data_IF_522087192360
#
_entry.id   IF_522087192360
#
_cell.length_a   1.000
_cell.length_b   1.000
_cell.length_c   1.000
_cell.angle_alpha   90.00
_cell.angle_beta   90.00
_cell.angle_gamma   90.00
#
_symmetry.space_group_name_H-M   'P 1'
#
loop_
_entity.id
_entity.type
_entity.pdbx_description
1 polymer ?
#
# COMPACT_ATOMS: atom_id res chain seq x y z
N UNK A 1 -3.73 1.43 -15.45
CA UNK A 1 -4.27 0.86 -14.16
C UNK A 1 -4.56 1.71 -13.24
N UNK A 2 -3.47 1.52 -12.34
CA UNK A 2 -3.35 3.18 -11.25
C UNK A 2 -4.04 3.99 -11.43
N UNK A 3 -4.14 4.36 -12.17
CA UNK A 3 -4.53 5.81 -12.47
C UNK A 3 -6.04 5.43 -12.82
N UNK A 4 -6.52 4.19 -13.89
CA UNK A 4 -7.74 4.45 -13.79
C UNK A 4 -8.70 3.62 -12.95
N UNK A 5 -8.10 3.24 -11.82
CA UNK A 5 -8.52 2.15 -10.76
C UNK A 5 -9.17 3.99 -10.34
N UNK A 6 -8.32 4.85 -10.10
CA UNK A 6 -8.17 6.01 -9.08
C UNK A 6 -9.21 7.23 -9.62
N UNK A 7 -9.49 6.75 -11.02
CA UNK A 7 -10.33 7.74 -11.68
C UNK A 7 -9.63 9.40 -11.87
N UNK A 8 -8.28 9.62 -11.68
CA UNK A 8 -7.20 10.88 -11.83
C UNK A 8 -6.15 10.94 -12.02
N UNK A 9 -5.32 11.89 -11.98
CA UNK A 9 -4.32 11.59 -12.07
C UNK A 9 -3.12 11.56 -10.98
N UNK A 10 -2.45 10.49 -11.33
CA UNK A 10 -1.68 10.29 -10.32
C UNK A 10 -0.27 11.13 -10.46
N UNK A 11 1.04 11.52 -9.53
CA UNK A 11 1.97 12.22 -9.97
C UNK A 11 2.89 10.85 -8.83
N UNK A 12 3.88 9.93 -10.25
CA UNK A 12 4.84 8.92 -9.38
C UNK A 12 5.92 9.51 -9.77
N UNK A 13 7.04 8.74 -8.32
CA UNK A 13 8.27 9.15 -8.36
C UNK A 13 8.68 7.39 -8.16
N UNK A 14 9.61 7.40 -8.70
CA UNK A 14 10.18 5.72 -9.68
C UNK A 14 11.65 5.56 -8.76
N UNK A 15 12.10 4.88 -7.82
CA UNK A 15 13.09 5.26 -7.02
C UNK A 15 13.58 3.70 -6.98
N UNK A 16 14.64 3.22 -7.46
CA UNK A 16 15.36 1.79 -7.32
C UNK A 16 16.44 1.82 -7.30
N UNK A 17 17.16 1.04 -6.07
CA UNK A 17 18.35 0.32 -5.40
C UNK A 17 18.35 1.31 -4.49
N UNK A 18 19.30 2.13 -3.95
CA UNK A 18 19.63 3.06 -2.56
C UNK A 18 19.53 4.06 -2.50
N UNK A 19 18.34 4.27 -3.82
CA UNK A 19 17.91 5.54 -4.42
C UNK A 19 16.37 6.27 -3.16
N UNK A 20 17.00 5.99 -2.47
CA UNK A 20 15.60 5.90 -1.61
C UNK A 20 15.30 7.44 -1.04
N UNK A 21 14.55 8.17 -1.58
CA UNK A 21 14.47 9.60 -0.68
C UNK A 21 14.45 10.06 0.96
N UNK A 22 15.47 11.01 1.10
CA UNK A 22 15.81 11.83 2.31
C UNK A 22 14.03 12.11 3.46
N UNK A 23 13.40 12.94 2.15
CA UNK A 23 12.18 13.46 2.68
C UNK A 23 11.36 12.98 1.75
N UNK A 24 10.52 12.00 2.86
CA UNK A 24 9.31 11.31 2.59
C UNK A 24 7.83 12.15 2.62
N UNK A 25 8.07 13.14 3.14
CA UNK A 25 6.61 14.31 3.61
C UNK A 25 5.92 14.31 2.37
N UNK A 26 6.11 14.80 0.67
CA UNK A 26 5.51 14.54 -0.26
C UNK A 26 4.82 13.75 -0.53
N UNK A 27 4.73 12.28 0.06
CA UNK A 27 4.15 11.15 -0.62
C UNK A 27 3.12 11.06 0.13
N UNK A 28 2.24 10.47 -0.74
CA UNK A 28 0.54 9.86 0.31
C UNK A 28 0.50 8.38 0.13
N UNK A 29 1.64 7.81 -0.41
CA UNK A 29 1.83 6.09 -0.39
C UNK A 29 3.13 5.88 -1.06
N UNK A 30 3.79 4.59 -0.24
CA UNK A 30 4.74 3.97 -0.94
C UNK A 30 4.25 2.83 -1.78
N UNK A 31 4.36 2.05 -2.73
CA UNK A 31 4.22 0.84 -3.16
C UNK A 31 5.85 0.51 -3.58
N UNK A 32 6.01 -0.45 -2.74
CA UNK A 32 7.65 -1.24 -2.64
C UNK A 32 7.46 -2.68 -3.78
N UNK A 33 8.42 -2.80 -4.19
CA UNK A 33 8.11 -4.07 -4.83
C UNK A 33 8.40 -5.23 -4.34
N UNK A 34 8.01 -6.86 -4.72
CA UNK A 34 8.04 -7.94 -4.24
C UNK A 34 9.80 -8.07 -3.30
N UNK A 35 10.64 -7.06 -3.54
CA UNK A 35 11.55 -7.23 -2.64
C UNK A 35 12.77 -8.21 -2.55
N UNK A 36 12.72 -9.07 -3.82
CA UNK A 36 13.47 -10.79 -4.36
C UNK A 36 15.01 -10.05 -3.83
N UNK A 37 15.31 -9.08 -4.06
CA UNK A 37 17.08 -8.74 -4.48
C UNK A 37 17.14 -7.83 -2.86
N UNK A 38 16.23 -7.65 -1.92
CA UNK A 38 16.43 -7.40 -0.68
C UNK A 38 16.98 -7.99 0.41
N UNK A 39 17.38 -7.38 1.10
CA UNK A 39 17.58 -8.12 2.64
C UNK A 39 16.77 -7.40 3.52
N UNK A 40 16.07 -8.66 4.31
CA UNK A 40 14.73 -8.53 5.15
C UNK A 40 15.40 -6.99 6.20
N UNK A 41 16.46 -6.90 6.90
CA UNK A 41 17.05 -5.12 7.32
C UNK A 41 16.81 -4.29 5.99
N UNK A 42 16.74 -4.19 4.96
CA UNK A 42 17.23 -2.36 4.12
C UNK A 42 15.47 -2.63 3.67
N UNK A 43 14.64 -3.86 3.77
CA UNK A 43 13.18 -3.49 3.99
C UNK A 43 12.87 -2.73 4.82
N UNK A 44 13.12 -3.50 5.80
CA UNK A 44 12.57 -3.30 7.28
C UNK A 44 12.73 -1.30 7.72
N UNK A 45 14.14 -1.34 6.90
CA UNK A 45 14.52 0.01 7.41
C UNK A 45 13.62 1.16 6.43
N UNK A 46 13.31 0.73 5.26
CA UNK A 46 12.47 1.80 4.57
C UNK A 46 11.10 1.61 5.20
N UNK A 47 10.71 0.69 5.65
CA UNK A 47 9.32 0.56 6.63
C UNK A 47 9.20 1.66 7.67
N UNK A 48 9.97 1.50 8.41
CA UNK A 48 10.23 2.60 9.40
C UNK A 48 10.66 3.67 9.12
N UNK A 49 11.36 3.97 8.38
CA UNK A 49 11.65 5.68 7.74
C UNK A 49 9.77 6.21 7.09
N UNK A 50 9.31 5.12 6.38
CA UNK A 50 8.13 5.29 5.79
C UNK A 50 6.82 5.85 7.15
N UNK A 51 7.15 4.77 8.23
CA UNK A 51 5.97 4.91 9.23
C UNK A 51 6.50 6.50 10.10
N UNK A 52 7.73 6.41 10.23
CA UNK A 52 8.38 8.10 10.67
C UNK A 52 7.64 9.21 9.94
N UNK A 53 7.72 9.03 9.01
CA UNK A 53 7.13 10.10 8.53
C UNK A 53 5.17 10.12 7.90
N UNK A 54 5.12 8.80 8.42
CA UNK A 54 3.22 8.77 8.21
C UNK A 54 3.09 8.75 7.04
N UNK A 55 3.77 8.38 6.08
CA UNK A 55 3.81 7.47 4.90
C UNK A 55 2.88 6.21 4.72
N UNK A 56 2.02 5.88 4.19
CA UNK A 56 1.65 4.37 4.39
C UNK A 56 2.89 3.73 3.38
N UNK A 57 2.49 2.02 3.35
CA UNK A 57 2.96 1.53 2.75
C UNK A 57 2.37 0.27 2.16
N UNK A 58 2.46 -0.08 0.63
CA UNK A 58 1.56 -1.75 0.36
C UNK A 58 3.17 -2.27 -0.76
N UNK A 59 2.79 -2.67 -1.11
CA UNK A 59 3.61 -3.72 -2.39
C UNK A 59 3.05 -4.05 -3.79
N UNK A 60 3.63 -4.42 -4.74
CA UNK A 60 3.02 -4.24 -5.66
C UNK A 60 2.15 -5.99 -6.27
N UNK A 61 2.26 -6.81 -5.59
CA UNK A 61 1.67 -7.83 -4.94
C UNK A 61 -0.27 -7.51 -4.42
N UNK A 62 0.02 -6.77 -3.34
CA UNK A 62 -1.22 -6.54 -2.80
C UNK A 62 -1.28 -5.69 -3.40
N UNK A 63 -1.26 -4.26 -3.86
CA UNK A 63 -1.58 -3.57 -4.63
C UNK A 63 -2.32 -3.41 -5.77
N UNK A 64 -1.82 -4.70 -6.73
CA UNK A 64 -2.42 -5.30 -7.89
C UNK A 64 -3.55 -5.88 -7.48
N UNK A 65 -3.45 -6.95 -6.59
CA UNK A 65 -4.51 -7.32 -6.19
C UNK A 65 -5.97 -6.86 -5.89
N UNK A 66 -5.99 -5.87 -4.90
CA UNK A 66 -6.45 -4.66 -4.29
C UNK A 66 -7.48 -3.69 -5.49
N UNK A 67 -6.53 -3.50 -6.77
CA UNK A 67 -7.02 -2.50 -7.55
C UNK A 67 -8.01 -3.30 -8.71
N UNK A 68 -7.22 -5.02 -8.71
CA UNK A 68 -8.01 -5.17 -9.41
C UNK A 68 -9.16 -6.53 -9.92
N UNK A 69 -9.64 -6.09 -8.10
CA UNK A 69 -10.74 -7.02 -7.27
C UNK A 69 -10.47 -8.59 -7.47
N UNK A 70 -9.12 -8.78 -7.08
CA UNK A 70 -8.58 -9.97 -6.92
C UNK A 70 -8.52 -10.11 -5.26
N UNK A 71 -8.33 -9.40 -4.30
CA UNK A 71 -8.01 -8.69 -3.20
C UNK A 71 -8.61 -9.92 -2.22
N UNK A 72 -9.99 -10.21 -2.36
CA UNK A 72 -10.38 -11.19 -1.31
C UNK A 72 -10.20 -12.42 -1.69
N UNK A 73 -10.01 -12.90 -2.68
CA UNK A 73 -9.27 -14.45 -3.06
C UNK A 73 -8.08 -14.81 -2.65
N UNK A 74 -7.16 -13.58 -2.69
CA UNK A 74 -5.74 -13.11 -2.51
C UNK A 74 -5.45 -13.78 -1.14
N UNK A 75 -6.15 -13.10 -0.24
CA UNK A 75 -6.46 -13.26 1.45
C UNK A 75 -6.85 -14.59 1.91
N UNK A 76 -7.80 -15.44 1.02
CA UNK A 76 -8.57 -16.40 1.10
C UNK A 76 -7.27 -17.35 2.09
N UNK A 77 -6.72 -17.60 1.49
CA UNK A 77 -5.40 -18.71 2.25
C UNK A 77 -4.98 -18.12 3.84
N UNK A 78 -5.15 -16.73 3.85
CA UNK A 78 -4.53 -16.28 5.48
C UNK A 78 -5.74 -15.84 6.16
N UNK A 79 -6.11 -16.48 6.54
CA UNK A 79 -7.93 -16.34 7.69
C UNK A 79 -7.57 -14.78 8.12
N UNK A 80 -6.61 -14.31 9.56
CA UNK A 80 -6.50 -13.48 9.92
C UNK A 80 -6.46 -12.10 8.70
N UNK A 81 -5.77 -12.44 7.89
CA UNK A 81 -5.74 -11.10 7.27
C UNK A 81 -6.57 -11.06 6.40
N UNK A 82 -7.58 -11.80 5.93
CA UNK A 82 -8.50 -12.07 5.63
C UNK A 82 -9.97 -11.10 6.39
N UNK A 83 -10.18 -11.67 7.77
CA UNK A 83 -10.92 -11.11 8.93
C UNK A 83 -10.50 -9.09 9.33
N UNK A 84 -9.10 -9.08 8.76
CA UNK A 84 -8.81 -8.00 9.40
C UNK A 84 -9.16 -7.06 8.15
N UNK A 85 -8.94 -7.44 6.63
CA UNK A 85 -9.87 -6.80 5.75
C UNK A 85 -11.00 -6.25 5.60
N UNK A 86 -11.75 -7.31 5.84
CA UNK A 86 -13.23 -7.24 5.76
C UNK A 86 -13.82 -6.40 7.58
N UNK A 87 -12.93 -5.89 8.27
CA UNK A 87 -12.94 -5.15 9.12
C UNK A 87 -13.15 -4.10 9.04
N UNK A 88 -11.79 -3.85 8.47
CA UNK A 88 -11.35 -2.82 7.98
C UNK A 88 -12.26 -1.86 6.92
N UNK A 89 -12.73 -2.66 5.83
CA UNK A 89 -13.61 -2.25 5.04
C UNK A 89 -14.78 -2.36 4.95
N UNK A 90 -15.51 -2.57 6.56
CA UNK A 90 -17.21 -2.20 6.74
C UNK A 90 -16.79 -0.68 7.46
N UNK A 91 -15.12 -0.63 8.78
CA UNK A 91 -14.96 0.42 9.02
C UNK A 91 -15.10 2.09 8.00
N UNK A 92 -14.57 1.78 6.85
CA UNK A 92 -14.41 2.77 6.04
C UNK A 92 -16.11 2.67 5.14
N UNK A 93 -16.64 1.91 4.83
CA UNK A 93 -17.86 2.04 4.81
C UNK A 93 -19.01 2.64 5.24
N UNK A 94 -18.45 2.46 6.67
CA UNK A 94 -19.16 3.33 7.76
C UNK A 94 -19.11 4.63 7.99
N UNK A 95 -18.00 4.91 7.88
CA UNK A 95 -16.91 6.13 7.69
C UNK A 95 -17.78 7.26 6.30
N UNK A 96 -17.30 6.69 5.62
CA UNK A 96 -18.43 7.67 4.07
C UNK A 96 -20.43 7.30 4.26
N UNK A 97 -20.89 6.37 5.02
CA UNK A 97 -22.28 6.58 5.20
C UNK A 97 -22.92 7.47 6.35
N UNK A 98 -22.10 7.95 7.27
CA UNK A 98 -22.14 9.35 7.90
C UNK A 98 -22.10 10.67 7.40
N UNK A 99 -23.65 11.09 6.72
CA UNK A 99 -23.41 12.36 6.41
C UNK A 99 -23.10 13.43 7.20
N UNK A 100 -22.02 14.08 7.08
CA UNK A 100 -21.97 15.29 7.85
C UNK A 100 -22.94 16.62 7.37
#
# INVERSE_FOLDING_TARGET
>A
WLQEHVGGKLHFTTVQGRDFPEDLSPYKLMVHCGACMWTRREVLNRLLRCRAAGVPVCNYGITIAYTLGLFERALKPFPEAEKAYRAARLRRDASVASPG
#
